data_IF_332453049039
#
_entry.id   IF_332453049039
#
_cell.length_a   1.000
_cell.length_b   1.000
_cell.length_c   1.000
_cell.angle_alpha   90.00
_cell.angle_beta   90.00
_cell.angle_gamma   90.00
#
_symmetry.space_group_name_H-M   'P 1'
#
loop_
_entity.id
_entity.type
_entity.pdbx_description
1 polymer ?
#
# COMPACT_ATOMS: atom_id res chain seq x y z
N UNK A 1 16.25 -19.62 -20.90
CA UNK A 1 15.01 -20.14 -19.77
C UNK A 1 14.57 -18.40 -20.00
N UNK A 2 14.03 -17.70 -20.73
CA UNK A 2 13.15 -16.30 -20.54
C UNK A 2 12.29 -16.54 -19.19
N UNK A 3 12.96 -16.15 -18.54
CA UNK A 3 11.49 -15.89 -16.95
C UNK A 3 10.58 -14.93 -17.49
N UNK A 4 9.71 -15.13 -17.32
CA UNK A 4 8.28 -15.26 -17.27
C UNK A 4 8.09 -13.44 -16.34
N UNK A 5 8.14 -12.72 -16.99
CA UNK A 5 8.03 -11.30 -16.38
C UNK A 5 6.77 -11.09 -15.88
N UNK A 6 5.99 -12.21 -15.20
CA UNK A 6 4.50 -11.46 -14.48
C UNK A 6 4.95 -11.07 -13.42
N UNK A 7 4.21 -9.36 -13.36
CA UNK A 7 4.32 -8.50 -12.24
C UNK A 7 2.73 -8.73 -11.78
N UNK A 8 2.84 -7.73 -10.26
CA UNK A 8 1.63 -7.53 -9.49
C UNK A 8 2.00 -6.98 -8.87
N UNK A 9 0.36 -6.41 -8.16
CA UNK A 9 0.09 -5.12 -6.81
C UNK A 9 -0.21 -6.45 -5.74
N UNK A 10 0.47 -6.17 -4.73
CA UNK A 10 -0.67 -6.83 -3.57
C UNK A 10 -1.04 -5.14 -2.95
N UNK A 11 -2.35 -5.94 -2.33
CA UNK A 11 -2.67 -4.42 -1.49
C UNK A 11 -2.58 -4.92 0.00
N UNK A 12 -2.15 -3.94 1.27
CA UNK A 12 -2.14 -4.50 2.44
C UNK A 12 -2.55 -3.28 3.18
N UNK A 13 -3.34 -3.64 4.05
CA UNK A 13 -3.56 -2.83 5.10
C UNK A 13 -2.96 -2.11 6.07
N UNK A 14 -2.59 -1.22 6.71
CA UNK A 14 -1.58 -0.84 7.46
C UNK A 14 -2.78 -0.52 8.33
N UNK A 15 -2.12 0.43 9.76
CA UNK A 15 -2.32 1.23 11.12
C UNK A 15 -1.64 2.56 10.09
N UNK A 16 -2.07 3.95 10.66
CA UNK A 16 -1.48 4.54 10.56
C UNK A 16 -2.71 5.97 11.83
N UNK A 17 -1.88 6.79 11.86
CA UNK A 17 -2.30 8.09 12.64
C UNK A 17 -2.09 9.19 12.30
N UNK A 18 -3.25 10.33 12.52
CA UNK A 18 -2.92 11.18 11.40
C UNK A 18 -2.60 12.34 12.85
N UNK A 19 -1.71 12.86 12.01
CA UNK A 19 -0.91 14.13 12.99
C UNK A 19 -1.84 15.58 12.92
N UNK A 20 -1.99 16.08 11.22
CA UNK A 20 -2.38 16.90 10.95
C UNK A 20 -2.89 16.91 9.59
N UNK A 21 -3.95 17.39 9.17
CA UNK A 21 -4.59 17.52 7.72
C UNK A 21 -5.10 18.58 7.43
N UNK A 22 -4.61 18.78 5.49
CA UNK A 22 -5.19 19.77 5.43
C UNK A 22 -6.47 19.17 3.83
N UNK A 23 -6.95 20.03 3.38
CA UNK A 23 -7.92 19.90 1.47
C UNK A 23 -6.38 19.34 1.00
N UNK A 24 -5.20 19.90 1.17
CA UNK A 24 -4.27 19.60 -0.15
C UNK A 24 -2.97 17.87 0.33
N UNK A 25 -3.83 17.94 1.95
CA UNK A 25 -2.28 16.83 2.36
C UNK A 25 -2.56 16.40 3.74
N UNK A 26 -1.78 15.64 4.40
CA UNK A 26 -1.60 14.48 5.07
C UNK A 26 -0.32 14.41 6.08
N UNK A 27 -0.35 14.90 7.09
CA UNK A 27 1.06 14.32 8.03
C UNK A 27 0.56 12.85 8.97
N UNK A 28 1.21 11.78 8.38
CA UNK A 28 0.75 10.89 9.59
C UNK A 28 1.68 9.73 9.96
N UNK A 29 1.51 9.37 11.21
CA UNK A 29 2.31 8.50 12.18
C UNK A 29 1.69 6.54 11.74
N UNK A 30 3.16 6.04 10.92
CA UNK A 30 3.03 4.45 10.60
C UNK A 30 4.03 3.59 10.89
N UNK A 31 4.22 2.61 11.15
CA UNK A 31 4.57 1.32 11.45
C UNK A 31 5.35 1.28 10.11
N UNK A 32 5.17 1.47 9.33
CA UNK A 32 5.98 1.08 7.66
C UNK A 32 6.78 2.20 7.39
N UNK A 33 7.42 2.05 6.96
CA UNK A 33 8.70 3.09 5.89
C UNK A 33 7.83 3.35 4.26
N UNK A 34 7.34 4.48 4.13
CA UNK A 34 6.75 4.72 2.79
C UNK A 34 7.65 5.33 1.84
N UNK A 35 7.36 4.66 0.53
CA UNK A 35 8.17 5.09 -0.44
C UNK A 35 8.13 6.23 -1.18
N UNK A 36 8.66 7.49 -0.97
CA UNK A 36 9.25 8.90 -1.61
C UNK A 36 8.36 8.50 -3.02
N UNK A 37 7.52 9.43 -3.89
CA UNK A 37 6.88 9.09 -4.79
C UNK A 37 5.62 8.46 -4.68
N UNK A 38 5.95 7.40 -3.66
CA UNK A 38 4.71 6.24 -3.64
C UNK A 38 3.44 6.66 -3.57
N UNK A 39 2.74 5.98 -4.23
CA UNK A 39 1.10 6.12 -4.30
C UNK A 39 0.30 5.90 -2.83
N UNK A 40 -0.53 6.22 -2.51
CA UNK A 40 -1.12 5.33 -0.98
C UNK A 40 -2.57 5.57 -1.00
N UNK A 41 -3.43 4.83 -0.74
CA UNK A 41 -4.96 5.76 -0.21
C UNK A 41 -5.09 5.64 0.96
N UNK A 42 -5.33 6.19 1.95
CA UNK A 42 -5.74 6.29 3.52
C UNK A 42 -7.46 6.20 3.22
N UNK A 43 -7.74 5.45 4.02
CA UNK A 43 -9.18 5.44 4.66
C UNK A 43 -9.36 6.01 5.76
N UNK A 44 -10.08 7.01 5.90
CA UNK A 44 -10.26 7.91 6.98
C UNK A 44 -11.48 7.66 7.43
N UNK A 45 -12.06 6.90 8.60
CA UNK A 45 -13.38 7.25 8.90
C UNK A 45 -14.08 7.99 9.17
N UNK A 46 -14.86 8.66 8.98
CA UNK A 46 -16.07 9.40 9.12
C UNK A 46 -17.52 8.95 9.02
N UNK A 47 -18.26 9.00 10.43
CA UNK A 47 -19.30 8.86 10.37
C UNK A 47 -20.34 7.47 10.20
N UNK A 48 -19.62 6.86 9.99
CA UNK A 48 -19.62 4.90 9.58
C UNK A 48 -19.35 4.89 8.11
N UNK A 49 -18.62 5.72 7.69
CA UNK A 49 -17.79 5.51 6.27
C UNK A 49 -16.50 5.90 6.10
N UNK A 50 -15.92 5.01 5.29
CA UNK A 50 -14.67 5.89 5.17
C UNK A 50 -14.24 6.53 4.02
N UNK A 51 -13.76 7.57 4.05
CA UNK A 51 -13.47 8.06 3.19
C UNK A 51 -11.92 7.88 2.90
N UNK A 52 -11.95 7.43 1.00
CA UNK A 52 -10.65 7.02 0.75
C UNK A 52 -10.09 8.12 -0.15
N UNK A 53 -8.67 8.69 0.46
CA UNK A 53 -8.08 9.61 0.20
C UNK A 53 -6.81 9.20 -0.72
N UNK A 54 -6.29 9.46 -1.89
CA UNK A 54 -5.54 9.45 -2.74
C UNK A 54 -4.34 10.39 -2.34
N UNK A 55 -3.05 9.99 -1.84
CA UNK A 55 -2.03 10.44 -1.84
C UNK A 55 -0.63 10.11 -2.16
N UNK A 56 0.29 11.02 -2.80
CA UNK A 56 1.62 10.77 -3.40
C UNK A 56 2.60 11.11 -1.57
N UNK A 57 2.97 10.13 -1.52
CA UNK A 57 4.24 10.47 -0.29
C UNK A 57 5.40 11.57 -0.68
N UNK A 58 5.63 12.43 -0.14
CA UNK A 58 6.35 13.60 -0.46
C UNK A 58 7.79 13.66 0.65
N UNK A 59 7.57 13.01 1.93
CA UNK A 59 8.35 12.54 3.12
C UNK A 59 8.18 11.87 3.61
N UNK A 60 9.17 10.79 3.90
CA UNK A 60 9.21 10.16 4.88
C UNK A 60 10.29 9.65 6.07
N UNK A 61 10.45 10.26 7.36
CA UNK A 61 11.45 10.21 8.09
C UNK A 61 11.23 9.18 9.35
N UNK A 62 11.86 8.63 9.52
CA UNK A 62 11.97 7.31 10.85
C UNK A 62 11.94 8.73 12.09
N UNK A 63 11.11 7.85 13.00
CA UNK A 63 11.25 8.23 14.50
C UNK A 63 12.17 7.78 15.53
N UNK A 64 13.14 8.74 15.78
CA UNK A 64 13.83 8.31 16.80
C UNK A 64 13.09 8.11 17.92
N UNK A 65 13.23 7.16 18.27
CA UNK A 65 11.56 6.39 19.81
C UNK A 65 11.80 7.11 21.43
N UNK A 66 12.63 8.10 21.14
CA UNK A 66 13.20 9.03 22.26
C UNK A 66 12.27 10.35 22.87
N UNK A 67 11.78 10.86 22.01
CA UNK A 67 11.07 12.03 22.04
C UNK A 67 9.72 12.39 22.02
N UNK A 68 8.44 11.47 22.32
CA UNK A 68 7.00 11.76 22.27
C UNK A 68 6.96 10.47 23.17
N UNK A 69 6.65 10.55 24.66
CA UNK A 69 5.56 9.86 25.60
C UNK A 69 4.01 9.87 25.24
N UNK A 70 3.73 9.79 23.50
CA UNK A 70 2.80 9.73 23.22
C UNK A 70 2.36 8.50 23.02
N UNK A 71 1.24 8.12 24.23
CA UNK A 71 0.66 6.94 24.23
C UNK A 71 -0.20 6.20 23.28
N UNK A 72 0.36 6.73 21.97
CA UNK A 72 -0.60 6.30 20.57
C UNK A 72 -0.10 5.53 20.00
N UNK A 73 0.77 4.32 20.31
CA UNK A 73 1.60 3.00 19.97
C UNK A 73 2.81 3.65 19.15
N UNK A 74 4.00 2.75 19.28
CA UNK A 74 5.28 3.12 18.83
C UNK A 74 5.21 2.75 17.10
N UNK A 75 5.02 3.97 16.81
CA UNK A 75 4.89 4.08 15.12
C UNK A 75 6.16 4.67 15.00
N UNK A 76 7.08 3.89 14.04
CA UNK A 76 8.25 3.94 13.83
C UNK A 76 8.85 5.01 12.61
N UNK A 77 7.56 5.41 11.78
CA UNK A 77 7.55 6.52 10.74
C UNK A 77 6.48 7.49 10.66
N UNK A 78 7.12 8.41 10.60
CA UNK A 78 6.34 9.78 10.21
C UNK A 78 6.58 9.89 8.31
N UNK A 79 5.30 10.20 7.78
CA UNK A 79 5.32 10.84 6.41
C UNK A 79 4.13 11.70 6.04
N UNK A 80 4.67 12.08 5.07
CA UNK A 80 3.72 13.35 4.72
C UNK A 80 2.94 12.88 3.06
N UNK A 81 2.25 12.80 3.12
CA UNK A 81 1.60 12.32 1.91
C UNK A 81 0.14 14.02 1.08
N UNK A 82 0.72 14.00 0.03
CA UNK A 82 0.07 15.29 -1.03
C UNK A 82 -1.04 14.53 -1.54
N UNK A 83 -2.33 15.14 -1.56
CA UNK A 83 -3.56 14.49 -1.91
C UNK A 83 -3.45 15.24 -3.45
N UNK A 84 -3.78 14.39 -4.49
CA UNK A 84 -3.76 15.10 -6.14
C UNK A 84 -5.16 14.42 -6.52
N UNK A 85 -6.24 15.15 -6.79
CA UNK A 85 -7.44 14.84 -7.65
C UNK A 85 -8.79 14.12 -6.91
N UNK A 86 -8.66 15.15 -5.84
CA UNK A 86 -9.63 14.56 -4.82
C UNK A 86 -10.95 14.76 -5.83
N UNK A 87 -12.06 13.49 -5.47
CA UNK A 87 -13.27 14.08 -6.07
C UNK A 87 -14.23 14.71 -4.86
N UNK A 88 -15.01 15.59 -5.66
CA UNK A 88 -15.89 16.63 -4.65
C UNK A 88 -16.53 16.09 -3.68
N UNK A 89 -17.22 14.76 -3.42
CA UNK A 89 -17.28 13.81 -2.64
C UNK A 89 -16.33 13.64 -1.24
N UNK A 90 -15.08 12.89 -1.87
CA UNK A 90 -13.70 13.17 -1.20
C UNK A 90 -13.78 14.87 -0.19
N UNK A 91 -13.81 15.67 -1.59
CA UNK A 91 -13.15 17.12 -0.41
C UNK A 91 -14.09 17.29 0.96
N UNK A 92 -15.80 16.99 0.32
CA UNK A 92 -16.79 17.31 1.25
C UNK A 92 -16.97 16.44 2.34
N UNK A 93 -16.56 15.64 2.41
CA UNK A 93 -16.59 14.35 3.26
C UNK A 93 -14.96 14.78 4.37
N UNK A 94 -13.81 14.98 3.89
CA UNK A 94 -12.51 15.72 4.36
C UNK A 94 -12.86 16.80 4.99
N UNK A 95 -13.55 17.76 4.49
CA UNK A 95 -13.92 19.13 4.98
C UNK A 95 -14.71 18.81 6.51
N UNK A 96 -16.10 17.93 6.00
CA UNK A 96 -16.48 17.23 7.28
C UNK A 96 -15.56 17.03 8.63
N UNK A 97 -15.24 15.56 8.38
CA UNK A 97 -13.92 15.43 9.36
C UNK A 97 -13.13 16.07 9.94
N UNK A 98 -12.38 17.41 9.04
CA UNK A 98 -11.77 18.24 9.54
C UNK A 98 -12.68 18.64 10.33
N UNK A 99 -13.38 19.76 10.66
CA UNK A 99 -14.52 20.04 11.31
C UNK A 99 -15.08 19.60 12.30
N UNK A 100 -15.34 18.12 11.98
CA UNK A 100 -15.56 17.33 13.70
C UNK A 100 -14.30 17.50 14.45
N UNK A 101 -12.91 16.76 14.18
CA UNK A 101 -12.09 16.20 14.73
C UNK A 101 -10.97 17.50 15.12
N UNK A 102 -10.98 18.77 14.50
CA UNK A 102 -9.94 20.02 14.61
C UNK A 102 -9.87 20.16 16.43
N UNK A 103 -8.79 20.04 16.80
CA UNK A 103 -8.80 20.81 17.97
C UNK A 103 -7.86 21.79 18.05
N UNK A 104 -7.25 22.13 16.90
CA UNK A 104 -6.10 23.10 17.38
C UNK A 104 -5.81 23.91 15.37
N UNK A 105 -6.09 24.80 15.04
CA UNK A 105 -5.29 25.71 14.10
C UNK A 105 -4.02 25.88 14.13
N UNK A 106 -3.52 25.26 12.81
CA UNK A 106 -2.14 25.54 12.40
C UNK A 106 -2.09 26.29 11.60
N UNK A 107 -1.05 27.73 12.10
CA UNK A 107 -1.17 28.78 11.06
C UNK A 107 0.12 28.35 10.12
N UNK A 108 0.10 28.79 9.08
CA UNK A 108 1.01 28.46 8.12
C UNK A 108 2.41 29.42 8.81
N UNK A 109 2.73 30.22 9.48
CA UNK A 109 3.60 30.64 9.90
C UNK A 109 4.60 30.03 11.25
N UNK A 110 4.14 29.38 11.22
CA UNK A 110 5.12 28.36 12.74
C UNK A 110 5.88 27.27 12.10
N UNK A 111 5.66 26.79 10.81
CA UNK A 111 6.99 25.72 10.44
C UNK A 111 7.70 26.09 9.03
N UNK A 112 8.69 26.58 8.94
CA UNK A 112 9.88 26.29 8.45
C UNK A 112 10.55 25.07 8.41
N UNK A 113 10.07 24.39 7.63
CA UNK A 113 10.80 23.15 6.99
C UNK A 113 10.76 23.44 5.44
N UNK A 114 12.38 23.65 4.95
CA UNK A 114 12.90 23.35 3.80
C UNK A 114 12.04 24.74 2.58
N UNK A 115 11.89 25.36 3.20
CA UNK A 115 11.98 26.81 1.60
C UNK A 115 11.02 27.04 1.16
N UNK A 116 9.43 26.01 1.31
CA UNK A 116 8.19 26.22 0.50
C UNK A 116 7.24 26.89 1.12
N UNK A 117 6.59 28.14 0.51
CA UNK A 117 5.75 28.85 1.15
C UNK A 117 4.64 27.53 0.56
N UNK A 118 3.77 27.59 2.01
CA UNK A 118 2.46 26.39 2.49
C UNK A 118 1.13 27.62 2.15
N UNK A 119 0.36 27.05 1.12
CA UNK A 119 -0.60 28.04 0.90
C UNK A 119 -2.10 27.63 1.44
N UNK A 120 -1.87 26.00 2.01
CA UNK A 120 -3.34 25.87 2.63
C UNK A 120 -2.74 25.56 4.38
N UNK A 121 -3.90 25.76 4.92
CA UNK A 121 -4.25 25.55 6.26
C UNK A 121 -4.42 24.36 6.51
N UNK A 122 -3.36 24.06 7.92
CA UNK A 122 -3.83 22.47 8.62
C UNK A 122 -4.41 22.49 9.76
N UNK A 123 -4.60 21.25 10.22
CA UNK A 123 -5.66 21.13 11.28
C UNK A 123 -5.31 20.39 12.35
N UNK A 124 -4.49 20.39 13.28
CA UNK A 124 -3.94 19.37 14.46
C UNK A 124 -4.83 18.61 14.94
N UNK A 125 -5.19 16.91 14.59
CA UNK A 125 -6.10 16.51 15.17
C UNK A 125 -5.65 16.09 16.52
N UNK A 126 -6.82 16.19 17.53
CA UNK A 126 -6.86 16.05 18.86
C UNK A 126 -6.63 15.02 19.66
N UNK A 127 -5.99 13.54 19.16
CA UNK A 127 -6.42 12.47 19.72
C UNK A 127 -5.30 11.78 18.82
N UNK A 128 -5.69 10.21 19.34
CA UNK A 128 -4.91 9.29 17.90
C UNK A 128 -6.27 8.97 16.83
N UNK A 129 -6.20 9.80 16.27
CA UNK A 129 -7.17 9.70 14.92
C UNK A 129 -6.99 8.40 14.06
N UNK A 130 -7.40 6.72 14.51
CA UNK A 130 -6.62 5.94 13.54
C UNK A 130 -7.33 5.71 12.56
N UNK A 131 -6.34 5.85 11.21
CA UNK A 131 -6.90 5.51 9.98
C UNK A 131 -5.72 4.16 9.40
N UNK A 132 -6.55 3.51 8.09
CA UNK A 132 -5.68 2.80 7.70
C UNK A 132 -5.60 3.16 6.40
N UNK A 133 -3.90 2.71 6.13
CA UNK A 133 -3.31 2.71 5.51
C UNK A 133 -3.65 1.97 3.74
N UNK A 134 -3.66 1.82 2.97
CA UNK A 134 -3.92 0.87 1.88
C UNK A 134 -2.52 0.75 1.24
N UNK A 135 -1.39 -0.01 1.23
CA UNK A 135 -0.28 0.05 0.62
C UNK A 135 -0.63 -1.02 -0.38
N UNK A 136 -0.20 -0.75 -2.00
CA UNK A 136 -0.18 -1.58 -2.89
C UNK A 136 1.29 -1.78 -3.35
N UNK A 137 2.04 -2.63 -3.01
CA UNK A 137 3.59 -3.31 -3.53
C UNK A 137 3.80 -3.96 -4.19
N UNK A 138 4.33 -3.80 -4.81
CA UNK A 138 4.88 -4.43 -6.38
C UNK A 138 5.36 -5.79 -6.08
N UNK A 139 5.23 -7.14 -6.89
CA UNK A 139 6.05 -8.25 -6.50
C UNK A 139 6.17 -9.00 -8.33
N UNK A 140 6.73 -9.54 -7.92
CA UNK A 140 7.12 -10.39 -9.36
C UNK A 140 6.65 -11.72 -9.20
N UNK A 141 6.17 -12.42 -10.08
CA UNK A 141 5.79 -13.83 -9.98
C UNK A 141 7.10 -14.88 -10.66
N UNK A 142 7.76 -15.56 -9.56
CA UNK A 142 9.09 -16.66 -10.19
C UNK A 142 7.86 -17.95 -10.34
N UNK A 143 7.04 -18.25 -9.75
CA UNK A 143 6.57 -20.26 -10.04
C UNK A 143 5.19 -19.62 -9.87
N UNK A 144 4.41 -20.08 -10.63
CA UNK A 144 2.99 -20.40 -11.24
C UNK A 144 2.60 -21.33 -11.41
N UNK A 145 1.06 -21.58 -10.29
CA UNK A 145 0.32 -22.92 -10.69
C UNK A 145 -0.70 -22.59 -10.56
N UNK A 146 -1.96 -23.29 -11.39
CA UNK A 146 -3.77 -23.43 -10.89
C UNK A 146 -4.01 -23.29 -9.10
N UNK A 147 -3.35 -22.95 -8.21
CA UNK A 147 -3.44 -23.28 -6.57
C UNK A 147 -2.77 -21.95 -6.61
N UNK A 148 -2.20 -21.54 -6.92
CA UNK A 148 -0.59 -20.82 -6.51
C UNK A 148 0.15 -19.93 -6.89
N UNK A 149 1.26 -19.37 -6.11
CA UNK A 149 2.57 -18.51 -6.58
C UNK A 149 3.07 -18.54 -5.80
N UNK A 150 4.57 -18.57 -6.09
CA UNK A 150 5.89 -18.48 -5.45
C UNK A 150 6.38 -16.74 -5.84
N UNK A 151 6.20 -15.77 -5.14
CA UNK A 151 6.18 -14.10 -5.46
C UNK A 151 7.61 -13.53 -5.16
N UNK A 152 8.25 -12.97 -5.46
CA UNK A 152 9.55 -12.32 -5.02
C UNK A 152 8.69 -10.76 -4.43
N UNK A 153 9.12 -10.26 -3.53
CA UNK A 153 8.48 -8.80 -2.88
C UNK A 153 9.47 -8.39 -2.01
N UNK A 154 10.09 -6.82 -1.75
CA UNK A 154 10.91 -5.87 -0.41
C UNK A 154 9.90 -6.52 0.16
N UNK A 155 8.62 -6.93 0.50
CA UNK A 155 7.67 -6.78 1.83
C UNK A 155 7.74 -8.14 2.20
N UNK A 156 7.67 -8.58 3.67
CA UNK A 156 7.81 -9.53 4.46
C UNK A 156 5.51 -9.93 4.63
N UNK A 157 5.81 -10.99 4.22
CA UNK A 157 4.51 -11.11 4.85
C UNK A 157 4.17 -11.94 5.73
N UNK A 158 2.75 -11.81 6.63
CA UNK A 158 2.79 -12.78 7.73
C UNK A 158 2.42 -13.94 7.33
N UNK A 159 2.60 -15.47 7.73
CA UNK A 159 2.22 -16.34 7.03
C UNK A 159 -0.04 -16.67 7.84
N UNK A 160 -0.38 -16.92 6.69
CA UNK A 160 -2.13 -16.60 7.12
C UNK A 160 -2.78 -15.47 6.64
N UNK A 161 -1.96 -14.38 6.44
CA UNK A 161 -2.02 -12.63 5.91
C UNK A 161 -3.41 -13.16 4.52
N UNK A 162 -4.54 -12.44 4.62
CA UNK A 162 -5.06 -12.07 3.40
C UNK A 162 -5.16 -11.11 2.47
N UNK A 163 -4.44 -11.36 1.28
CA UNK A 163 -4.28 -9.71 0.73
C UNK A 163 -4.68 -9.82 -0.97
N UNK A 164 -5.51 -8.55 -1.21
CA UNK A 164 -5.95 -8.29 -2.29
C UNK A 164 -5.17 -7.78 -3.29
N UNK A 165 -5.45 -9.08 -4.46
CA UNK A 165 -3.82 -9.07 -5.19
C UNK A 165 -4.42 -8.68 -6.46
N UNK A 166 -3.16 -8.35 -7.16
CA UNK A 166 -3.81 -7.76 -8.65
C UNK A 166 -2.03 -8.34 -9.80
N UNK A 167 -2.15 -9.27 -10.80
CA UNK A 167 -1.60 -9.34 -11.38
C UNK A 167 -1.60 -9.49 -13.14
N UNK A 168 -0.60 -9.22 -13.80
CA UNK A 168 -0.89 -8.60 -15.13
C UNK A 168 -0.56 -9.83 -15.78
N UNK A 169 -1.11 -10.68 -16.89
CA UNK A 169 -0.24 -12.17 -17.65
C UNK A 169 0.35 -11.25 -19.19
N UNK A 170 0.60 -12.07 -19.81
CA UNK A 170 0.91 -11.72 -21.06
C UNK A 170 -0.35 -10.63 -21.93
N UNK A 171 -0.31 -10.34 -22.76
CA UNK A 171 -1.28 -9.43 -23.51
C UNK A 171 -1.87 -8.29 -22.71
N UNK A 172 -1.93 -7.95 -21.46
CA UNK A 172 -2.27 -7.06 -20.88
C UNK A 172 -3.28 -7.71 -20.01
N UNK A 173 -3.52 -8.74 -20.31
CA UNK A 173 -4.74 -9.66 -19.20
C UNK A 173 -4.50 -9.65 -17.79
N UNK A 174 -5.18 -8.26 -16.97
CA UNK A 174 -5.28 -8.37 -15.62
C UNK A 174 -6.15 -9.75 -14.93
N UNK A 175 -5.51 -10.18 -14.22
CA UNK A 175 -6.32 -11.00 -13.11
C UNK A 175 -6.13 -10.28 -11.44
N UNK A 176 -7.94 -10.34 -11.01
CA UNK A 176 -8.00 -9.80 -9.41
C UNK A 176 -8.10 -10.99 -8.69
N UNK A 177 -7.71 -11.39 -7.59
CA UNK A 177 -7.68 -12.14 -7.04
C UNK A 177 -7.39 -11.93 -5.18
N UNK A 178 -7.67 -12.76 -4.32
CA UNK A 178 -7.33 -12.72 -3.16
C UNK A 178 -6.57 -13.81 -2.56
N UNK A 179 -5.25 -13.46 -2.16
CA UNK A 179 -4.14 -14.41 -1.75
C UNK A 179 -4.10 -14.40 -0.63
N UNK A 180 -3.93 -15.85 -0.63
CA UNK A 180 -3.12 -16.37 1.23
C UNK A 180 -2.16 -16.69 1.39
N UNK A 181 -0.95 -15.68 2.17
CA UNK A 181 0.40 -16.54 2.31
C UNK A 181 0.58 -17.63 3.03
N UNK A 182 0.80 -18.12 2.31
CA UNK A 182 1.46 -19.57 3.30
C UNK A 182 2.86 -19.58 3.79
N UNK A 183 3.32 -19.13 3.10
CA UNK A 183 5.38 -19.38 3.12
C UNK A 183 5.62 -18.12 3.04
N UNK A 184 6.88 -17.57 3.80
CA UNK A 184 8.41 -17.21 3.37
C UNK A 184 9.54 -18.05 3.21
N UNK A 185 10.47 -17.48 2.34
CA UNK A 185 11.64 -17.41 2.36
C UNK A 185 12.38 -15.86 2.55
N UNK A 186 13.48 -16.00 3.43
CA UNK A 186 14.36 -14.75 3.35
C UNK A 186 15.50 -15.11 2.28
N UNK A 187 15.54 -13.73 1.75
CA UNK A 187 16.89 -13.90 0.59
C UNK A 187 18.06 -14.70 1.00
N UNK A 188 18.61 -15.42 0.18
CA UNK A 188 19.44 -16.50 0.50
C UNK A 188 20.52 -15.77 -0.08
N UNK A 189 20.86 -14.51 -0.99
CA UNK A 189 22.36 -14.51 -1.30
C UNK A 189 22.46 -12.75 -0.95
N UNK A 190 21.51 -12.15 -0.56
CA UNK A 190 21.44 -10.64 0.34
C UNK A 190 21.08 -10.84 1.49
N UNK A 191 21.51 -10.19 2.57
CA UNK A 191 20.66 -10.26 3.70
C UNK A 191 19.53 -8.94 4.07
N UNK A 192 19.53 -7.95 2.59
CA UNK A 192 18.53 -6.91 2.47
C UNK A 192 18.06 -7.13 1.34
N UNK A 193 17.78 -8.11 0.36
CA UNK A 193 16.79 -8.91 -0.91
C UNK A 193 15.48 -8.86 -0.51
N UNK A 194 15.13 -9.02 -1.13
CA UNK A 194 13.97 -9.43 -1.57
C UNK A 194 13.27 -10.91 -1.12
N UNK A 195 11.77 -10.85 -0.68
CA UNK A 195 11.28 -12.43 -0.04
C UNK A 195 10.96 -12.82 -0.99
N UNK A 196 10.89 -14.15 -0.69
CA UNK A 196 10.32 -15.55 -1.80
C UNK A 196 8.85 -16.20 -0.92
N UNK A 197 8.09 -15.52 -1.47
CA UNK A 197 6.59 -16.15 -0.33
C UNK A 197 5.72 -16.45 -1.31
N UNK A 198 5.46 -17.61 -0.52
CA UNK A 198 4.04 -18.47 -1.31
C UNK A 198 3.02 -17.97 -0.77
N UNK A 199 1.81 -17.99 -2.13
CA UNK A 199 0.93 -17.44 -2.66
C UNK A 199 -0.28 -18.52 -2.76
N UNK A 200 -1.00 -19.15 -2.12
CA UNK A 200 -1.89 -19.83 -2.36
C UNK A 200 -3.59 -18.64 -2.97
N UNK A 201 -3.88 -19.67 -3.78
CA UNK A 201 -4.94 -18.39 -4.35
C UNK A 201 -6.35 -19.16 -3.60
N UNK A 202 -7.15 -17.87 -3.18
CA UNK A 202 -8.03 -18.00 -2.45
C UNK A 202 -9.30 -18.10 -3.13
N UNK A 203 -9.38 -16.74 -4.16
CA UNK A 203 -10.41 -16.51 -4.71
C UNK A 203 -10.02 -16.04 -6.10
N UNK A 204 -10.40 -17.09 -6.99
CA UNK A 204 -10.25 -16.74 -8.42
C UNK A 204 -11.43 -17.33 -9.26
N UNK A 205 -11.73 -16.05 -9.82
CA UNK A 205 -13.29 -16.21 -10.78
C UNK A 205 -12.91 -17.69 -12.28
N UNK A 206 -14.00 -18.42 -12.53
CA UNK A 206 -13.70 -19.24 -13.38
C UNK A 206 -13.44 -18.73 -14.90
N UNK A 207 -13.42 -17.67 -14.99
CA UNK A 207 -13.10 -16.60 -16.62
C UNK A 207 -11.67 -16.12 -16.20
N UNK A 208 -11.04 -15.91 -14.96
CA UNK A 208 -9.69 -16.02 -14.28
C UNK A 208 -8.89 -17.21 -14.42
N UNK A 209 -9.63 -18.09 -14.33
CA UNK A 209 -9.02 -19.71 -13.90
C UNK A 209 -8.91 -20.26 -15.29
N UNK A 210 -9.15 -19.99 -16.27
CA UNK A 210 -9.66 -20.56 -17.67
C UNK A 210 -8.11 -19.70 -17.97
N UNK A 211 -8.09 -18.45 -18.13
CA UNK A 211 -7.15 -17.88 -18.62
C UNK A 211 -5.55 -18.04 -18.09
N UNK A 212 -5.25 -18.32 -16.86
CA UNK A 212 -4.18 -18.79 -16.18
C UNK A 212 -4.35 -20.60 -16.47
N UNK A 213 -5.35 -21.70 -16.73
CA UNK A 213 -4.78 -22.53 -17.28
C UNK A 213 -3.82 -22.29 -18.49
N UNK A 214 -5.19 -21.75 -19.84
CA UNK A 214 -4.42 -21.45 -21.11
C UNK A 214 -2.89 -21.01 -20.70
N UNK A 215 -2.47 -19.85 -20.54
CA UNK A 215 -0.89 -19.68 -19.99
C UNK A 215 -0.08 -20.81 -19.69
N UNK A 216 -0.39 -21.50 -18.24
CA UNK A 216 0.18 -22.11 -17.66
C UNK A 216 0.61 -23.64 -18.80
N UNK A 217 -0.98 -23.88 -19.62
CA UNK A 217 -0.26 -24.93 -20.88
C UNK A 217 0.57 -24.31 -21.58
N UNK A 218 0.09 -23.05 -22.36
CA UNK A 218 1.25 -22.65 -23.35
C UNK A 218 2.23 -22.13 -22.89
N UNK A 219 3.18 -21.79 -21.75
CA UNK A 219 4.35 -22.35 -21.31
C UNK A 219 4.67 -23.71 -20.98
N UNK A 220 4.05 -24.70 -20.76
CA UNK A 220 4.43 -25.82 -20.22
C UNK A 220 4.73 -26.56 -21.81
N UNK A 221 4.23 -26.17 -23.03
CA UNK A 221 4.13 -26.24 -24.53
C UNK A 221 5.53 -25.71 -25.05
N UNK A 222 5.69 -24.42 -24.74
CA UNK A 222 6.80 -23.89 -24.62
C UNK A 222 8.18 -24.64 -24.20
N UNK A 223 8.02 -24.69 -22.75
CA UNK A 223 9.37 -25.20 -22.60
C UNK A 223 9.66 -26.86 -23.08
N UNK A 224 8.53 -27.43 -23.79
CA UNK A 224 8.71 -28.47 -23.92
C UNK A 224 9.00 -28.24 -25.78
N UNK A 225 9.70 -27.79 -26.11
CA UNK A 225 9.30 -27.35 -27.77
C UNK A 225 8.53 -27.21 -28.65
N UNK A 226 7.20 -27.42 -28.45
CA UNK A 226 5.92 -27.59 -29.38
C UNK A 226 5.72 -26.12 -29.72
N UNK A 227 6.47 -25.18 -29.36
CA UNK A 227 5.71 -24.02 -30.28
C UNK A 227 6.38 -23.79 -30.92
N UNK A 228 5.99 -23.17 -32.34
CA UNK A 228 6.46 -22.71 -33.42
C UNK A 228 6.39 -21.36 -33.13
#
# INVERSE_FOLDING_TARGET
>A
MDALDIRGSARAAGEAVINDISITGVSIKTDRKLHLGGRYTLKVPHKGKDIPLEGTVIWCLENDAGESMDECSPLKYAAGLHFANLSQEAVSGLTGFIEFHRVNKITPSQVHYLGGRRDNVRFQMGGCEKTTIVISEPFRVKMLSLGGMLMESDRLYNPGSELQMEMTLPEDVRISFIGKVISYFPPQERPAGPYDIGIKFMTLSEQHRTKLKGLIRWLYLKDAGFTD
#
